data_IF_320570859586
#
_entry.id   IF_320570859586
#
_cell.length_a   1.000
_cell.length_b   1.000
_cell.length_c   1.000
_cell.angle_alpha   90.00
_cell.angle_beta   90.00
_cell.angle_gamma   90.00
#
_symmetry.space_group_name_H-M   'P 1'
#
loop_
_entity.id
_entity.type
_entity.pdbx_description
1 polymer ?
#
# COMPACT_ATOMS: atom_id res chain seq x y z
N UNK A 1 -2.48 11.35 -9.26
CA UNK A 1 -3.52 11.59 -8.13
C UNK A 1 -4.22 12.26 -7.63
N UNK A 2 -3.40 13.52 -7.97
CA UNK A 2 -4.66 14.92 -7.09
C UNK A 2 -5.69 14.96 -7.88
N UNK A 3 -6.09 14.60 -8.56
CA UNK A 3 -7.51 14.39 -9.65
C UNK A 3 -7.97 13.13 -9.88
N UNK A 4 -8.33 12.52 -9.14
CA UNK A 4 -8.55 11.12 -8.89
C UNK A 4 -9.70 11.46 -7.78
N UNK A 5 -11.08 11.14 -8.49
CA UNK A 5 -12.11 11.41 -7.55
C UNK A 5 -11.55 10.27 -5.93
N UNK A 6 -12.40 11.45 -5.33
CA UNK A 6 -12.32 10.86 -3.67
C UNK A 6 -13.94 9.73 -3.58
N UNK A 7 -14.84 10.19 -4.47
CA UNK A 7 -16.44 9.74 -4.51
C UNK A 7 -15.33 7.81 -4.78
N UNK A 8 -14.79 7.70 -5.81
CA UNK A 8 -14.23 6.69 -6.74
C UNK A 8 -13.22 5.72 -5.77
N UNK A 9 -12.43 6.62 -5.02
CA UNK A 9 -11.33 5.98 -4.20
C UNK A 9 -12.23 5.47 -2.92
N UNK A 10 -13.37 5.76 -2.75
CA UNK A 10 -14.14 5.42 -1.40
C UNK A 10 -14.76 4.31 -1.99
N UNK A 11 -15.66 3.73 -3.18
CA UNK A 11 -16.15 2.76 -3.47
C UNK A 11 -15.23 1.72 -4.05
N UNK A 12 -13.57 1.97 -4.61
CA UNK A 12 -13.31 0.92 -4.24
C UNK A 12 -12.91 0.43 -2.88
N UNK A 13 -12.64 1.02 -2.37
CA UNK A 13 -11.93 1.17 -0.62
C UNK A 13 -13.61 0.53 0.16
N UNK A 14 -14.80 0.40 -0.37
CA UNK A 14 -15.41 0.22 0.54
C UNK A 14 -16.09 -1.24 0.07
N UNK A 15 -15.90 -2.02 -1.05
CA UNK A 15 -15.83 -3.22 -2.12
C UNK A 15 -14.83 -3.99 -1.60
N UNK A 16 -13.18 -3.42 -1.46
CA UNK A 16 -12.16 -4.21 -0.93
C UNK A 16 -12.46 -4.38 0.68
N UNK A 17 -13.07 -3.56 1.85
CA UNK A 17 -13.31 -3.44 3.28
C UNK A 17 -14.39 -4.31 3.17
N UNK A 18 -16.02 -4.58 2.40
CA UNK A 18 -16.86 -4.85 2.61
C UNK A 18 -16.63 -6.47 2.60
N UNK A 19 -15.87 -6.85 1.33
CA UNK A 19 -16.25 -8.37 0.71
C UNK A 19 -14.20 -9.09 1.37
N UNK A 20 -14.04 -8.14 2.08
CA UNK A 20 -12.55 -8.81 2.60
C UNK A 20 -12.95 -9.19 4.23
N UNK A 21 -14.18 -8.54 4.53
CA UNK A 21 -14.54 -8.64 6.23
C UNK A 21 -14.05 -7.81 7.16
N UNK A 22 -13.24 -6.36 6.57
CA UNK A 22 -12.43 -5.10 7.17
C UNK A 22 -11.13 -5.81 6.54
N UNK A 23 -10.39 -7.18 6.05
CA UNK A 23 -9.20 -7.07 5.95
C UNK A 23 -8.12 -6.66 4.95
N UNK A 24 -9.27 -5.73 4.14
CA UNK A 24 -8.23 -5.27 2.74
C UNK A 24 -8.97 -4.43 2.64
N UNK A 25 -8.02 -3.23 2.04
CA UNK A 25 -8.67 -2.29 1.54
C UNK A 25 -7.26 -1.21 1.47
N UNK A 26 -7.74 -0.19 0.93
CA UNK A 26 -6.81 1.42 0.85
C UNK A 26 -6.88 2.41 2.51
N UNK A 27 -8.29 2.10 3.17
CA UNK A 27 -8.04 2.85 4.40
C UNK A 27 -7.67 1.46 5.39
N UNK A 28 -7.37 0.78 5.10
CA UNK A 28 -6.93 -0.37 5.89
C UNK A 28 -5.31 -0.62 5.52
N UNK A 29 -5.03 -0.53 4.62
CA UNK A 29 -3.32 0.42 4.12
C UNK A 29 -3.07 1.84 4.69
N UNK A 30 -4.08 2.56 4.44
CA UNK A 30 -3.76 3.84 5.41
C UNK A 30 -3.59 3.35 6.92
N UNK A 31 -4.33 3.20 8.03
CA UNK A 31 -4.37 3.11 9.27
C UNK A 31 -3.09 2.04 9.10
N UNK A 32 -2.65 1.17 8.76
CA UNK A 32 -1.36 0.33 8.93
C UNK A 32 -0.07 1.55 8.65
N UNK A 33 -0.23 2.38 7.48
CA UNK A 33 0.73 3.51 7.23
C UNK A 33 0.92 4.65 8.29
N UNK A 34 -0.57 4.85 8.64
CA UNK A 34 0.13 5.65 9.75
C UNK A 34 0.55 5.13 10.96
N UNK A 35 0.27 3.75 11.54
CA UNK A 35 0.53 3.62 12.57
C UNK A 35 2.63 3.00 12.93
N UNK A 36 3.06 3.81 11.70
CA UNK A 36 4.51 3.57 11.12
C UNK A 36 4.91 4.75 11.39
N UNK A 37 3.98 6.10 11.25
CA UNK A 37 5.01 7.19 12.25
C UNK A 37 5.07 7.91 10.67
N UNK A 38 3.46 8.24 9.99
CA UNK A 38 2.99 9.30 9.03
C UNK A 38 4.30 10.94 9.45
N UNK A 39 4.60 10.89 8.36
CA UNK A 39 4.48 12.39 7.52
C UNK A 39 6.17 13.01 8.06
N UNK A 40 7.13 12.71 8.54
CA UNK A 40 8.46 13.50 9.06
C UNK A 40 9.37 13.22 7.70
N UNK A 41 9.07 12.29 7.20
CA UNK A 41 10.38 11.86 6.05
C UNK A 41 10.21 10.96 5.30
N UNK A 42 9.66 11.61 3.82
CA UNK A 42 9.67 10.33 2.49
C UNK A 42 10.82 9.79 2.25
N UNK A 43 11.72 10.36 2.82
CA UNK A 43 13.41 9.68 2.25
C UNK A 43 13.68 8.82 2.97
N UNK A 44 12.84 8.14 4.38
CA UNK A 44 13.50 7.23 4.50
C UNK A 44 12.70 6.05 4.29
N UNK A 45 13.68 4.87 3.04
CA UNK A 45 12.98 3.67 3.14
C UNK A 45 12.89 3.13 4.06
N UNK A 46 13.47 3.08 5.32
CA UNK A 46 12.80 2.12 6.19
C UNK A 46 11.68 1.99 7.09
N UNK A 47 10.92 2.99 6.88
CA UNK A 47 9.55 3.14 6.95
C UNK A 47 8.39 2.60 5.85
N UNK A 48 9.12 2.36 4.44
CA UNK A 48 8.73 1.61 3.31
C UNK A 48 9.01 0.13 3.67
N UNK A 49 10.02 -0.11 4.16
CA UNK A 49 10.24 -1.60 4.18
C UNK A 49 9.57 -2.19 5.40
N UNK A 50 9.30 -0.87 6.47
CA UNK A 50 8.74 -1.87 7.18
C UNK A 50 7.06 -2.29 7.00
N UNK A 51 6.45 -1.22 6.13
CA UNK A 51 4.97 -1.10 5.62
C UNK A 51 4.72 -2.77 4.89
N UNK A 52 5.63 -3.05 3.98
CA UNK A 52 5.96 -3.85 3.29
C UNK A 52 6.01 -5.54 3.59
N UNK A 53 6.86 -5.19 4.86
CA UNK A 53 6.84 -6.52 5.95
C UNK A 53 5.74 -6.60 6.73
N UNK A 54 4.85 -5.64 7.60
CA UNK A 54 3.44 -5.79 8.04
C UNK A 54 2.17 -6.25 6.95
N UNK A 55 2.08 -5.61 5.78
CA UNK A 55 1.22 -6.06 4.52
C UNK A 55 1.96 -7.52 3.74
N UNK A 56 2.70 -7.73 4.16
CA UNK A 56 3.31 -8.89 3.66
C UNK A 56 3.69 -9.16 1.78
N UNK A 57 4.21 -7.94 1.51
CA UNK A 57 4.76 -7.18 0.29
C UNK A 57 6.31 -8.01 0.14
N UNK A 58 6.93 -7.89 1.62
CA UNK A 58 8.51 -8.15 1.88
C UNK A 58 8.49 -9.41 2.82
N UNK A 59 9.67 -9.96 2.32
CA UNK A 59 9.55 -11.72 2.79
C UNK A 59 11.20 -11.51 2.86
N UNK A 60 11.50 -11.93 4.36
CA UNK A 60 13.25 -11.89 4.19
C UNK A 60 13.87 -10.88 3.38
N UNK A 61 13.13 -9.87 3.34
CA UNK A 61 14.03 -8.61 3.18
C UNK A 61 14.01 -8.56 1.39
N UNK A 62 13.23 -8.92 0.76
CA UNK A 62 12.96 -9.39 -0.59
C UNK A 62 11.59 -8.91 -0.76
N UNK A 63 10.91 -7.78 -1.88
CA UNK A 63 9.99 -7.42 -2.38
C UNK A 63 9.55 -8.76 -3.38
N UNK A 64 8.35 -9.21 -3.14
CA UNK A 64 7.90 -10.34 -3.56
C UNK A 64 7.51 -9.65 -5.04
N UNK A 65 7.76 -10.87 -6.40
CA UNK A 65 7.07 -10.81 -7.64
C UNK A 65 5.61 -11.03 -7.60
N UNK A 66 4.97 -9.92 -9.07
CA UNK A 66 3.19 -10.24 -8.14
C UNK A 66 3.23 -11.67 -8.79
N UNK A 67 3.53 -12.50 -9.18
CA UNK A 67 3.35 -13.92 -9.51
C UNK A 67 3.54 -14.53 -7.80
N UNK A 68 3.28 -13.99 -7.20
CA UNK A 68 4.02 -14.56 -5.65
C UNK A 68 3.31 -13.89 -4.69
N UNK A 69 2.52 -12.74 -5.01
CA UNK A 69 0.99 -11.93 -4.58
C UNK A 69 0.30 -13.54 -3.99
N UNK A 70 -0.12 -13.34 -2.49
CA UNK A 70 -1.20 -14.05 -2.03
C UNK A 70 -2.93 -13.35 -2.41
N UNK A 71 -3.50 -13.81 -3.40
CA UNK A 71 -4.70 -13.24 -3.65
C UNK A 71 -5.92 -14.64 -3.26
N UNK A 72 -6.04 -14.37 -1.70
CA UNK A 72 -6.61 -14.84 -0.44
C UNK A 72 -7.29 -14.77 0.59
N UNK A 73 -8.38 -14.93 0.91
CA UNK A 73 -8.96 -14.17 2.17
C UNK A 73 -7.67 -14.30 3.92
N UNK A 74 -6.67 -15.47 3.31
CA UNK A 74 -5.66 -15.83 4.66
C UNK A 74 -4.84 -14.58 4.44
N UNK A 75 -4.64 -14.19 3.20
CA UNK A 75 -3.38 -12.95 3.26
C UNK A 75 -3.39 -11.87 4.89
N UNK A 76 -1.73 -11.89 4.96
CA UNK A 76 -2.16 -10.57 6.04
C UNK A 76 -2.54 -9.18 6.10
N UNK A 77 -3.17 -8.83 6.74
CA UNK A 77 -4.21 -7.22 7.09
C UNK A 77 -3.71 -6.24 6.13
N UNK A 78 -4.47 -5.64 5.49
CA UNK A 78 -4.14 -4.64 4.00
C UNK A 78 -2.95 -5.12 3.16
N UNK A 79 -2.53 -6.72 2.77
CA UNK A 79 -2.08 -7.25 1.88
C UNK A 79 -2.81 -6.98 0.72
N UNK A 80 -4.09 -6.56 0.51
CA UNK A 80 -4.91 -6.48 -0.66
C UNK A 80 -5.47 -4.63 -0.59
N UNK A 81 -5.86 -4.05 -1.71
CA UNK A 81 -5.33 -4.26 -3.19
C UNK A 81 -3.31 -4.10 -3.16
N UNK A 82 -3.20 -5.32 -4.24
CA UNK A 82 -1.56 -4.52 -4.56
C UNK A 82 -1.59 -4.22 -5.81
N UNK A 83 -0.61 -3.25 -6.08
CA UNK A 83 -0.11 -3.10 -7.20
C UNK A 83 1.23 -2.99 -7.82
N UNK A 84 1.62 -3.70 -8.90
CA UNK A 84 3.12 -4.47 -8.98
C UNK A 84 3.66 -2.29 -9.17
N UNK A 85 3.39 -1.57 -9.84
CA UNK A 85 3.87 -0.02 -10.00
C UNK A 85 4.44 0.80 -8.52
N UNK A 86 3.90 -0.21 -7.36
CA UNK A 86 3.96 0.58 -5.85
C UNK A 86 5.60 0.13 -5.70
N UNK A 87 6.00 -1.50 -5.91
CA UNK A 87 7.29 -1.50 -5.09
C UNK A 87 8.35 -1.94 -6.50
N UNK A 88 8.38 -1.08 -7.52
CA UNK A 88 9.38 -0.98 -8.22
C UNK A 88 10.54 -2.14 -8.96
N UNK A 89 9.48 -3.19 -9.38
CA UNK A 89 10.33 -4.32 -9.44
C UNK A 89 10.70 -4.24 -11.60
N UNK A 90 12.11 -4.49 -11.73
CA UNK A 90 12.10 -4.92 -13.13
C UNK A 90 12.83 -6.12 -13.30
N UNK A 91 12.82 -6.42 -14.43
CA UNK A 91 13.04 -8.14 -14.87
C UNK A 91 14.67 -8.36 -14.15
N UNK A 92 15.48 -7.49 -13.78
CA UNK A 92 16.82 -7.26 -13.69
C UNK A 92 16.76 -7.20 -12.07
N UNK A 93 15.82 -7.16 -11.27
CA UNK A 93 16.33 -6.36 -9.95
C UNK A 93 15.32 -5.52 -9.39
N UNK A 94 15.52 -5.13 -7.83
CA UNK A 94 15.38 -3.95 -7.28
C UNK A 94 15.63 -2.71 -7.69
N UNK A 95 14.76 -1.57 -8.22
CA UNK A 95 15.37 -0.34 -8.33
C UNK A 95 14.81 -0.08 -6.99
N UNK A 96 15.51 0.19 -6.09
CA UNK A 96 15.76 1.33 -4.72
C UNK A 96 15.69 2.91 -5.57
N UNK A 97 14.05 3.24 -5.99
CA UNK A 97 14.17 4.44 -6.57
C UNK A 97 13.05 5.09 -5.42
N UNK A 98 13.17 6.56 -4.95
CA UNK A 98 13.01 7.19 -4.39
C UNK A 98 11.17 7.44 -5.07
N UNK A 99 11.25 7.39 -6.85
CA UNK A 99 10.12 7.68 -7.06
C UNK A 99 8.97 6.92 -6.62
N UNK A 100 8.87 5.39 -6.51
CA UNK A 100 8.18 4.53 -6.02
C UNK A 100 7.75 5.12 -5.15
N UNK A 101 8.28 5.09 -3.81
CA UNK A 101 8.25 5.33 -2.63
C UNK A 101 7.11 6.80 -2.97
N UNK A 102 7.90 7.42 -3.72
CA UNK A 102 6.56 8.84 -3.83
C UNK A 102 5.37 8.66 -4.50
N UNK A 103 5.66 7.98 -5.44
CA UNK A 103 4.38 7.66 -5.89
C UNK A 103 3.47 6.90 -5.01
N UNK A 104 3.91 5.81 -4.09
CA UNK A 104 2.52 5.51 -3.19
C UNK A 104 2.74 6.05 -1.77
N UNK A 105 3.43 7.11 -1.36
CA UNK A 105 3.18 8.61 -0.55
C UNK A 105 2.03 9.45 -0.93
N UNK A 106 2.35 9.45 -2.58
CA UNK A 106 0.96 10.57 -2.82
C UNK A 106 -0.37 9.95 -3.22
N UNK A 107 -0.11 8.49 -3.34
CA UNK A 107 -1.58 7.52 -3.00
C UNK A 107 -2.07 7.61 -2.12
N UNK A 108 -1.20 7.20 -0.74
CA UNK A 108 -1.94 7.46 0.15
C UNK A 108 -2.23 8.60 1.08
N UNK A 109 -1.17 9.61 0.56
CA UNK A 109 -1.61 11.36 0.91
C UNK A 109 -3.29 11.45 0.38
N UNK A 110 -3.48 10.91 -0.12
CA UNK A 110 -4.75 11.00 -1.19
C UNK A 110 -5.75 10.27 -0.69
N UNK A 111 -5.86 9.34 -0.51
CA UNK A 111 -6.11 8.51 0.60
C UNK A 111 -6.70 9.23 1.81
N UNK A 112 -5.58 9.76 2.80
CA UNK A 112 -6.08 10.46 4.15
C UNK A 112 -6.89 11.95 3.34
N UNK A 113 -6.45 12.56 2.20
CA UNK A 113 -7.16 13.74 1.74
C UNK A 113 -8.75 13.50 1.25
N UNK A 114 -9.16 12.05 1.12
CA UNK A 114 -10.63 11.80 0.64
C UNK A 114 -11.02 10.99 2.21
N UNK A 115 -10.50 11.11 3.19
CA UNK A 115 -11.39 10.60 4.10
C UNK A 115 -11.74 9.27 4.34
N UNK A 116 -10.58 8.47 3.72
CA UNK A 116 -11.17 7.04 3.87
C UNK A 116 -10.83 6.42 5.05
N UNK A 117 -10.34 6.83 6.23
CA UNK A 117 -10.41 6.07 7.36
C UNK A 117 -11.19 7.35 8.57
N UNK A 118 -12.77 6.54 8.74
CA UNK A 118 -13.55 7.11 9.24
C UNK A 118 -13.94 5.88 10.20
#
# INVERSE_FOLDING_TARGET
>A
MKNFSCQNLRTIDQLWVKYSNGNFGFSVQQTIWESIGFANNVRDYSMWWNFGNLVGWRVKDRWLPYERIQFTAQAPKGHLPFFRAWIGMRKTGLVHSMHQVNRFHAFMYRCAFCHLTQ
#
